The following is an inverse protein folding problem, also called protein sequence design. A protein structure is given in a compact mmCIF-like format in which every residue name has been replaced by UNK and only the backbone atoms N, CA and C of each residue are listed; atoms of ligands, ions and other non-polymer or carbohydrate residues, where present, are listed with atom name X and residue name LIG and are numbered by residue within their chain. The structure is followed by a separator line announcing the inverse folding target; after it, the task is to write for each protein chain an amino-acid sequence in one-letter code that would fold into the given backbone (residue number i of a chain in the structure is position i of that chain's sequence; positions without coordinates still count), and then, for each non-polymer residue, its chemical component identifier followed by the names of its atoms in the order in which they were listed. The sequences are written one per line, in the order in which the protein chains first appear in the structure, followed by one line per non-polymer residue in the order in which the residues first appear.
data_IF_049477899652
#
_entry.id   IF_049477899652
#
_cell.length_a   1.000
_cell.length_b   1.000
_cell.length_c   1.000
_cell.angle_alpha   90.00
_cell.angle_beta   90.00
_cell.angle_gamma   90.00
#
_symmetry.space_group_name_H-M   'P 1'
#
loop_
_entity.id
_entity.type
_entity.pdbx_description
1 polymer ?
#
# COMPACT_ATOMS: atom_id res chain seq x y z
N UNK A 1 6.88 -26.73 34.86
CA UNK A 1 6.92 -26.63 32.97
C UNK A 1 7.81 -25.95 32.98
N UNK A 2 8.34 -26.30 31.81
CA UNK A 2 9.24 -25.18 31.30
C UNK A 2 8.69 -23.64 30.57
N UNK A 3 9.32 -22.63 30.95
CA UNK A 3 8.41 -21.76 30.70
C UNK A 3 8.26 -21.18 29.34
N UNK A 4 8.22 -21.86 28.23
CA UNK A 4 8.09 -22.54 26.64
C UNK A 4 6.39 -22.69 26.98
N UNK A 5 6.23 -23.99 27.82
CA UNK A 5 5.29 -24.58 27.81
C UNK A 5 4.18 -23.79 28.57
N UNK A 6 4.65 -23.26 29.39
CA UNK A 6 3.73 -22.19 30.16
C UNK A 6 3.04 -21.12 29.09
N UNK A 7 4.25 -20.25 28.90
CA UNK A 7 3.38 -18.68 27.71
C UNK A 7 2.57 -19.64 26.61
N UNK A 8 3.18 -20.63 25.72
CA UNK A 8 2.11 -21.52 24.75
C UNK A 8 0.58 -21.86 24.96
N UNK A 9 0.29 -22.11 26.39
CA UNK A 9 -0.94 -22.18 26.99
C UNK A 9 -1.71 -20.25 27.48
N UNK A 10 -0.61 -19.73 27.17
CA UNK A 10 -1.63 -18.37 27.50
C UNK A 10 -1.55 -17.53 27.07
N UNK A 11 -1.78 -17.74 25.71
CA UNK A 11 -1.92 -17.32 24.04
C UNK A 11 -3.15 -17.64 23.96
N UNK A 12 -4.03 -16.43 23.88
CA UNK A 12 -5.79 -16.64 23.67
C UNK A 12 -5.91 -16.04 22.43
N UNK A 13 -6.53 -16.57 21.25
CA UNK A 13 -7.09 -16.43 20.58
C UNK A 13 -8.18 -15.35 20.48
N UNK A 14 -8.69 -15.82 21.55
CA UNK A 14 -10.11 -14.75 21.66
C UNK A 14 -9.35 -13.15 22.06
N UNK A 15 -8.27 -12.94 22.63
CA UNK A 15 -7.71 -11.40 23.11
C UNK A 15 -7.28 -11.05 21.29
N UNK A 16 -6.87 -11.98 20.61
CA UNK A 16 -6.43 -11.59 19.27
C UNK A 16 -6.81 -10.84 18.43
N UNK A 17 -8.53 -12.29 18.36
CA UNK A 17 -9.74 -11.83 17.46
C UNK A 17 -9.67 -10.26 17.77
N UNK A 18 -10.23 -10.12 19.28
CA UNK A 18 -10.71 -8.53 19.77
C UNK A 18 -10.27 -7.86 19.28
N UNK A 19 -8.59 -7.50 18.99
CA UNK A 19 -7.87 -6.60 18.82
C UNK A 19 -8.11 -6.32 17.26
N UNK A 20 -7.94 -7.28 16.16
CA UNK A 20 -8.28 -7.34 14.78
C UNK A 20 -9.39 -6.89 14.59
N UNK A 21 -10.75 -7.45 15.47
CA UNK A 21 -12.27 -6.59 15.27
C UNK A 21 -12.20 -5.09 15.57
N UNK A 22 -11.41 -4.98 16.85
CA UNK A 22 -11.17 -3.29 17.06
C UNK A 22 -10.22 -2.48 15.81
N UNK A 23 -9.40 -3.17 15.81
CA UNK A 23 -8.80 -2.11 14.63
C UNK A 23 -9.51 -2.00 13.17
N UNK A 24 -10.01 -3.10 12.88
CA UNK A 24 -10.75 -3.09 11.37
C UNK A 24 -12.24 -2.15 11.68
N UNK A 25 -12.32 -1.53 12.99
CA UNK A 25 -13.68 -0.49 12.57
C UNK A 25 -12.73 0.61 11.75
N UNK A 26 -11.72 0.90 11.68
CA UNK A 26 -11.18 2.01 10.78
C UNK A 26 -10.57 1.65 9.56
N UNK A 27 -10.39 2.56 8.82
CA UNK A 27 -9.53 2.69 7.84
C UNK A 27 -7.96 3.31 8.31
N UNK A 28 -7.17 2.73 8.25
CA UNK A 28 -6.09 3.47 8.51
C UNK A 28 -4.98 3.86 7.37
N UNK A 29 -5.71 4.84 6.62
CA UNK A 29 -4.75 5.21 5.88
C UNK A 29 -3.42 6.11 6.37
N UNK A 30 -2.29 5.81 6.00
CA UNK A 30 -1.51 6.54 6.66
C UNK A 30 -1.25 8.29 6.53
N UNK A 31 -1.34 9.23 7.61
CA UNK A 31 -1.45 10.36 8.25
C UNK A 31 -2.70 10.49 8.40
N UNK A 32 -3.84 9.84 8.11
CA UNK A 32 -4.94 9.95 8.61
C UNK A 32 -5.81 9.74 10.01
N UNK A 33 -6.75 10.91 10.63
CA UNK A 33 -7.30 10.74 11.99
C UNK A 33 -7.53 9.38 12.26
N UNK A 34 -8.14 8.65 11.25
CA UNK A 34 -8.52 7.03 11.77
C UNK A 34 -7.10 6.58 11.97
N UNK A 35 -6.23 6.66 10.97
CA UNK A 35 -5.11 5.69 11.60
C UNK A 35 -4.44 6.20 13.15
N UNK A 36 -4.34 7.39 13.52
CA UNK A 36 -4.27 7.95 15.22
C UNK A 36 -5.08 7.32 15.68
N UNK A 37 -6.57 7.18 15.57
CA UNK A 37 -6.90 7.02 16.36
C UNK A 37 -6.97 5.05 16.99
N UNK A 38 -6.55 4.44 15.58
CA UNK A 38 -5.90 3.21 16.11
C UNK A 38 -4.51 3.15 16.90
N UNK A 39 -3.57 4.03 16.77
CA UNK A 39 -2.64 4.29 17.30
C UNK A 39 -2.64 4.41 19.10
N UNK A 40 -3.74 5.15 18.79
CA UNK A 40 -4.60 6.11 20.36
C UNK A 40 -5.02 4.34 21.56
N UNK A 41 -5.87 3.75 20.64
CA UNK A 41 -6.11 2.37 21.01
C UNK A 41 -4.88 1.87 21.34
N UNK A 42 -3.82 1.17 20.77
CA UNK A 42 -2.77 0.34 20.93
C UNK A 42 -2.29 0.80 22.04
N UNK A 43 -2.20 2.35 22.26
CA UNK A 43 -1.32 2.78 23.37
C UNK A 43 -1.81 2.54 24.42
N UNK A 44 -3.51 2.65 24.69
CA UNK A 44 -4.16 2.78 25.67
C UNK A 44 -4.07 1.24 26.31
N UNK A 45 -3.87 0.31 25.12
CA UNK A 45 -3.97 -1.60 25.39
C UNK A 45 -2.43 -1.78 26.12
N UNK A 46 -1.51 -1.32 25.61
CA UNK A 46 -0.33 -1.21 26.51
C UNK A 46 -0.09 -0.55 27.39
N UNK A 47 -0.72 0.86 27.65
CA UNK A 47 -0.74 1.39 29.20
C UNK A 47 -0.98 0.61 30.11
N UNK A 48 -1.99 -0.16 30.01
CA UNK A 48 -3.30 -0.75 30.28
C UNK A 48 -2.60 -2.44 31.15
N UNK A 49 -1.38 -3.11 30.00
CA UNK A 49 -0.41 -3.93 30.40
C UNK A 49 0.84 -3.03 31.63
N UNK A 50 0.91 -1.66 31.35
CA UNK A 50 2.01 -1.49 32.10
C UNK A 50 3.64 -1.08 31.41
N UNK A 51 3.27 -0.78 30.12
CA UNK A 51 4.25 -0.19 29.21
C UNK A 51 4.48 0.95 29.44
N UNK A 52 5.87 1.43 29.14
CA UNK A 52 6.15 3.23 29.29
C UNK A 52 5.79 3.20 27.99
N UNK A 53 4.54 4.12 27.23
CA UNK A 53 4.71 4.24 25.68
C UNK A 53 5.15 5.31 25.51
N UNK A 54 5.23 6.08 24.09
CA UNK A 54 5.82 7.16 23.25
C UNK A 54 4.71 7.01 22.40
N UNK A 55 4.16 7.94 22.22
CA UNK A 55 3.22 8.56 20.67
C UNK A 55 4.12 9.44 20.33
N UNK A 56 4.67 9.23 18.92
CA UNK A 56 5.43 10.35 18.11
C UNK A 56 5.05 10.25 17.05
N UNK A 57 4.67 12.07 17.11
CA UNK A 57 4.75 12.29 15.24
C UNK A 57 5.50 12.34 14.49
N UNK A 58 5.68 11.25 13.42
CA UNK A 58 6.80 11.43 12.51
C UNK A 58 6.45 12.23 11.27
N UNK A 59 7.20 12.91 10.12
CA UNK A 59 7.37 13.42 9.18
C UNK A 59 7.31 12.76 8.10
N UNK A 60 6.85 12.24 7.33
CA UNK A 60 6.77 11.35 6.22
C UNK A 60 5.79 11.81 5.27
N UNK A 61 6.56 11.35 3.90
CA UNK A 61 6.03 11.58 2.97
C UNK A 61 5.13 10.94 2.04
N UNK A 62 4.01 10.95 1.88
CA UNK A 62 3.02 10.13 1.92
C UNK A 62 1.99 10.65 0.55
N UNK A 63 1.40 9.01 0.05
CA UNK A 63 0.64 9.44 -1.01
C UNK A 63 -1.05 8.80 -0.76
N UNK A 64 -1.66 9.27 -1.26
CA UNK A 64 -3.22 8.62 -0.81
C UNK A 64 -4.03 8.83 -2.34
N UNK A 65 -4.33 7.40 -3.06
CA UNK A 65 -5.34 8.06 -4.06
C UNK A 65 -6.28 8.91 -3.42
N UNK A 66 -6.84 9.31 -4.59
CA UNK A 66 -8.12 10.52 -4.60
C UNK A 66 -9.34 10.05 -5.63
N UNK A 67 -8.46 10.05 -7.06
CA UNK A 67 -9.43 9.47 -7.72
C UNK A 67 -8.65 8.94 -8.88
N UNK A 68 -9.18 7.88 -10.26
CA UNK A 68 -9.05 8.22 -11.02
C UNK A 68 -10.46 8.24 -12.84
N UNK A 69 -9.79 9.06 -13.76
CA UNK A 69 -10.89 9.22 -14.30
C UNK A 69 -10.24 8.29 -15.87
N UNK A 70 -10.74 7.18 -16.14
CA UNK A 70 -10.78 6.58 -17.55
C UNK A 70 -11.74 6.20 -18.53
N UNK A 71 -11.26 7.13 -19.70
CA UNK A 71 -12.47 6.66 -21.12
C UNK A 71 -11.72 5.95 -21.90
N UNK A 72 -12.06 4.98 -22.76
CA UNK A 72 -11.61 4.89 -23.99
C UNK A 72 -12.35 4.71 -25.02
N UNK A 73 -12.16 5.38 -26.06
CA UNK A 73 -13.08 6.11 -27.02
C UNK A 73 -14.08 6.40 -26.16
N UNK A 74 -13.67 7.72 -25.33
CA UNK A 74 -14.68 8.65 -25.02
C UNK A 74 -16.27 7.56 -24.05
N UNK A 75 -15.97 6.25 -23.87
CA UNK A 75 -16.85 5.42 -23.31
C UNK A 75 -16.09 5.44 -21.49
N UNK A 76 -16.74 5.73 -19.94
CA UNK A 76 -16.31 5.29 -19.57
C UNK A 76 -15.91 4.10 -19.14
N UNK A 77 -14.77 3.91 -18.44
CA UNK A 77 -14.03 2.87 -17.61
C UNK A 77 -14.05 2.93 -16.56
N UNK A 78 -14.51 2.07 -15.17
CA UNK A 78 -13.88 2.17 -14.23
C UNK A 78 -12.66 1.86 -14.03
N UNK A 79 -11.92 2.87 -13.03
CA UNK A 79 -10.19 2.78 -12.63
C UNK A 79 -10.29 3.11 -11.31
N UNK A 80 -8.95 2.62 -10.86
CA UNK A 80 -8.40 3.18 -9.72
C UNK A 80 -6.99 3.93 -9.76
N UNK A 81 -6.51 4.82 -9.71
CA UNK A 81 -4.92 5.00 -9.18
C UNK A 81 -4.33 4.31 -8.24
N UNK A 82 -2.87 4.79 -8.15
CA UNK A 82 -2.08 4.06 -6.93
C UNK A 82 -1.05 4.69 -6.33
N UNK A 83 -0.66 4.36 -4.87
CA UNK A 83 0.14 5.69 -4.15
C UNK A 83 1.36 6.12 -4.86
N UNK A 84 1.99 7.22 -5.23
CA UNK A 84 2.78 7.89 -5.23
C UNK A 84 3.11 7.63 -6.97
N UNK A 85 1.58 7.77 -7.66
CA UNK A 85 1.25 7.96 -9.13
C UNK A 85 1.52 9.28 -9.34
N UNK A 86 1.97 10.32 -9.95
CA UNK A 86 1.53 12.00 -10.34
C UNK A 86 0.12 12.05 -10.20
N UNK A 87 0.06 13.35 -10.00
CA UNK A 87 -1.37 14.61 -10.61
C UNK A 87 -0.82 14.58 -12.15
N UNK A 88 -2.05 13.51 -13.13
CA UNK A 88 -1.37 14.17 -14.06
C UNK A 88 -2.68 13.67 -15.33
N UNK A 89 -2.30 13.90 -16.69
CA UNK A 89 -3.53 13.68 -17.21
C UNK A 89 -2.95 13.21 -18.72
N UNK A 90 -2.85 12.16 -19.61
CA UNK A 90 -3.14 11.64 -20.91
C UNK A 90 -4.05 11.67 -21.73
N UNK A 91 -3.77 12.06 -22.90
CA UNK A 91 -4.53 11.31 -23.85
C UNK A 91 -3.51 10.87 -25.23
N UNK A 92 -4.22 9.24 -25.47
CA UNK A 92 -2.66 9.05 -26.59
C UNK A 92 -3.77 7.35 -26.98
N UNK A 93 -3.39 7.04 -27.95
CA UNK A 93 -3.90 5.72 -28.22
C UNK A 93 -3.34 4.45 -27.48
N UNK A 94 -3.72 3.44 -27.35
CA UNK A 94 -3.73 2.27 -26.64
C UNK A 94 -2.78 1.61 -26.92
N UNK A 95 -1.52 0.99 -26.55
CA UNK A 95 -0.73 0.01 -26.78
C UNK A 95 -0.64 -1.09 -25.80
N UNK A 96 -0.82 -2.51 -26.45
CA UNK A 96 -0.87 -4.13 -25.15
C UNK A 96 0.31 -4.46 -25.91
N UNK A 97 0.82 -4.34 -23.93
CA UNK A 97 1.82 -5.50 -24.25
C UNK A 97 1.43 -6.63 -22.92
N UNK A 98 1.69 -7.23 -23.08
CA UNK A 98 1.69 -8.53 -22.19
C UNK A 98 2.49 -8.87 -20.67
N UNK A 99 3.45 -8.26 -20.71
CA UNK A 99 4.59 -7.98 -19.50
C UNK A 99 5.25 -7.21 -19.99
N UNK A 100 5.97 -6.97 -18.43
CA UNK A 100 7.82 -5.74 -18.30
C UNK A 100 8.34 -6.31 -19.98
N UNK A 101 8.86 -7.39 -20.35
CA UNK A 101 9.94 -7.53 -21.20
C UNK A 101 9.21 -7.02 -22.47
N UNK A 102 8.08 -7.16 -22.92
CA UNK A 102 7.20 -6.88 -24.43
C UNK A 102 7.86 -5.19 -23.86
N UNK A 103 6.77 -4.43 -22.73
CA UNK A 103 7.00 -3.41 -22.87
C UNK A 103 8.48 -2.48 -23.13
N UNK A 104 9.62 -3.21 -22.62
CA UNK A 104 10.86 -2.72 -22.72
C UNK A 104 11.34 -2.75 -24.56
N UNK A 105 10.50 -3.77 -25.19
CA UNK A 105 11.02 -4.05 -26.64
C UNK A 105 9.54 -3.86 -27.49
N UNK A 106 8.94 -2.55 -27.02
CA UNK A 106 7.91 -2.11 -27.89
C UNK A 106 8.20 -0.59 -27.89
N UNK A 107 7.97 0.05 -28.86
CA UNK A 107 7.48 1.08 -29.35
C UNK A 107 6.46 1.76 -28.75
N UNK A 108 6.64 2.43 -27.13
CA UNK A 108 5.26 2.87 -26.34
C UNK A 108 5.40 4.32 -26.60
N UNK A 109 6.42 4.77 -27.11
CA UNK A 109 6.67 6.63 -27.06
C UNK A 109 5.39 7.47 -27.91
N UNK A 110 4.82 7.95 -26.87
CA UNK A 110 3.32 8.76 -26.95
C UNK A 110 2.23 8.09 -27.28
N UNK A 111 2.52 6.62 -26.48
CA UNK A 111 0.98 6.08 -25.97
C UNK A 111 0.59 5.34 -24.81
N UNK A 112 0.13 5.05 -24.50
CA UNK A 112 -0.69 4.34 -23.13
C UNK A 112 -0.89 3.33 -23.35
N UNK A 113 0.52 2.24 -22.26
CA UNK A 113 0.52 1.18 -22.15
C UNK A 113 -0.75 0.22 -21.97
N UNK A 114 -1.03 -0.32 -22.45
CA UNK A 114 -2.16 -1.79 -21.09
C UNK A 114 -1.31 -2.77 -21.26
N UNK A 115 -1.13 -3.84 -20.25
CA UNK A 115 -0.57 -4.66 -19.68
C UNK A 115 -1.55 -5.06 -18.55
N UNK A 116 -1.10 -6.48 -18.67
CA UNK A 116 -1.85 -7.57 -17.35
C UNK A 116 -0.89 -7.15 -16.13
N UNK A 117 -1.51 -7.57 -14.87
CA UNK A 117 -0.62 -7.91 -13.88
C UNK A 117 -0.97 -6.40 -12.44
N UNK A 118 -0.11 -6.90 -11.58
CA UNK A 118 -0.39 -5.42 -10.67
C UNK A 118 0.41 -4.33 -11.02
N UNK A 119 0.37 -3.22 -10.56
CA UNK A 119 1.13 -1.89 -10.68
C UNK A 119 2.46 -1.61 -9.92
N UNK A 120 3.18 -2.39 -10.40
CA UNK A 120 4.29 -2.20 -9.75
C UNK A 120 5.32 -1.59 -10.58
N UNK A 121 6.71 -1.44 -9.95
CA UNK A 121 7.78 -0.74 -10.03
C UNK A 121 8.55 -0.78 -11.52
N UNK A 122 8.24 -1.99 -11.86
CA UNK A 122 9.00 -2.26 -12.75
C UNK A 122 8.47 -2.19 -14.40
N UNK A 123 7.25 -2.49 -14.33
CA UNK A 123 6.65 -2.08 -15.73
C UNK A 123 6.44 -0.65 -15.58
N UNK A 124 6.16 -0.23 -15.04
CA UNK A 124 6.19 1.58 -15.02
C UNK A 124 7.27 2.02 -15.37
N UNK A 125 8.52 1.60 -14.87
CA UNK A 125 9.60 2.30 -14.77
C UNK A 125 9.75 1.73 -16.33
N UNK A 126 9.50 0.93 -17.31
CA UNK A 126 9.92 0.40 -18.46
C UNK A 126 9.31 1.22 -19.63
N UNK A 127 7.72 1.71 -19.44
CA UNK A 127 7.15 2.16 -19.71
C UNK A 127 7.07 3.78 -19.60
N UNK A 128 7.56 4.33 -18.76
CA UNK A 128 8.48 5.45 -18.75
C UNK A 128 9.51 5.95 -19.52
N UNK A 129 10.83 4.80 -19.00
CA UNK A 129 11.56 5.11 -19.96
C UNK A 129 12.01 4.72 -21.76
N UNK A 130 10.60 3.91 -22.26
CA UNK A 130 10.05 4.45 -23.61
C UNK A 130 9.45 5.24 -23.91
N UNK A 131 9.09 6.36 -22.98
CA UNK A 131 8.50 7.71 -23.32
C UNK A 131 7.14 7.60 -23.01
N UNK A 132 6.50 6.55 -22.94
CA UNK A 132 5.16 6.02 -22.89
C UNK A 132 4.14 7.35 -22.49
N UNK A 133 3.23 7.78 -22.39
CA UNK A 133 2.40 9.07 -22.26
C UNK A 133 1.62 8.34 -21.34
N UNK A 134 1.19 6.95 -20.48
CA UNK A 134 0.97 6.37 -19.80
C UNK A 134 0.60 5.10 -19.30
N UNK A 135 0.07 4.21 -18.42
CA UNK A 135 0.04 3.16 -18.35
C UNK A 135 -0.80 2.59 -17.24
N UNK A 136 -1.97 1.85 -18.31
CA UNK A 136 -2.95 0.57 -17.50
C UNK A 136 -2.73 -0.37 -17.55
N UNK A 137 -3.43 -0.85 -15.51
CA UNK A 137 -2.99 -2.52 -15.57
C UNK A 137 -4.21 -3.10 -15.63
N UNK A 138 -4.22 -4.64 -16.34
CA UNK A 138 -5.32 -5.51 -16.05
C UNK A 138 -5.35 -5.88 -14.87
N UNK A 139 -5.74 -6.11 -14.14
CA UNK A 139 -5.98 -7.06 -12.50
C UNK A 139 -6.93 -7.82 -13.12
N UNK A 140 -7.17 -9.19 -12.32
CA UNK A 140 -7.87 -10.57 -12.30
C UNK A 140 -9.17 -9.84 -11.16
N UNK A 141 -10.39 -10.13 -11.59
CA UNK A 141 -11.56 -10.10 -10.91
C UNK A 141 -11.51 -8.91 -9.75
N UNK A 142 -10.70 -8.52 -9.37
CA UNK A 142 -10.94 -6.73 -8.13
C UNK A 142 -9.48 -5.72 -8.60
N UNK A 143 -9.12 -5.07 -8.30
CA UNK A 143 -7.94 -3.62 -8.25
C UNK A 143 -7.38 -4.55 -6.86
N UNK A 144 -6.31 -4.58 -6.83
CA UNK A 144 -5.38 -4.43 -6.04
C UNK A 144 -4.91 -3.05 -5.65
N UNK A 145 -4.93 -2.46 -4.62
CA UNK A 145 -3.88 -1.55 -4.22
C UNK A 145 -2.63 -1.49 -4.20
N UNK A 146 -1.45 -1.09 -4.78
CA UNK A 146 -0.11 -1.36 -5.29
C UNK A 146 0.70 0.23 -5.06
N UNK A 147 2.37 0.04 -5.06
CA UNK A 147 2.78 1.31 -4.69
C UNK A 147 4.09 1.09 -5.91
N UNK A 148 3.80 1.64 -7.42
CA UNK A 148 4.51 1.50 -8.28
C UNK A 148 5.84 2.40 -8.38
N UNK A 149 6.14 2.82 -7.08
CA UNK A 149 7.44 3.24 -6.81
C UNK A 149 8.65 2.23 -5.87
N UNK A 150 10.20 2.21 -6.70
CA UNK A 150 10.97 1.60 -6.17
C UNK A 150 11.62 2.74 -4.25
N UNK A 151 10.56 3.80 -4.62
CA UNK A 151 11.26 4.44 -3.28
C UNK A 151 10.77 3.60 -2.17
N UNK A 152 11.52 3.28 -1.10
CA UNK A 152 11.39 2.59 0.17
C UNK A 152 11.37 3.86 1.39
N UNK A 153 10.06 4.43 1.76
CA UNK A 153 10.50 5.25 2.75
C UNK A 153 10.01 6.70 1.98
N UNK A 154 10.75 7.37 2.65
CA UNK A 154 10.39 8.89 2.12
C UNK A 154 11.72 8.95 1.43
N UNK A 155 11.13 9.69 0.28
CA UNK A 155 12.56 10.11 -0.91
C UNK A 155 13.67 11.29 -0.28
N UNK A 156 14.60 10.90 -0.54
CA UNK A 156 15.17 11.18 -0.43
C UNK A 156 15.78 12.11 -2.06
N UNK A 157 16.69 13.42 -2.02
CA UNK A 157 17.13 13.89 -3.62
C UNK A 157 17.42 12.89 -4.35
N UNK A 158 18.59 11.59 -3.89
CA UNK A 158 18.93 10.69 -4.89
C UNK A 158 17.73 9.58 -5.08
N UNK A 159 16.45 9.62 -4.39
CA UNK A 159 15.64 8.57 -4.88
C UNK A 159 14.00 8.87 -5.46
N UNK A 160 14.39 10.22 -5.71
CA UNK A 160 13.09 11.28 -6.26
C UNK A 160 13.02 10.43 -7.82
N UNK A 161 14.01 9.89 -8.62
CA UNK A 161 14.23 9.32 -10.07
C UNK A 161 12.91 8.18 -9.97
N UNK A 162 12.81 7.31 -8.44
CA UNK A 162 12.08 6.30 -8.58
C UNK A 162 10.71 6.50 -8.44
N UNK A 163 9.91 7.28 -8.70
CA UNK A 163 8.99 8.06 -8.10
C UNK A 163 8.15 7.67 -10.01
N UNK A 164 7.08 7.58 -9.81
CA UNK A 164 6.46 7.58 -11.15
C UNK A 164 6.19 9.04 -11.55
N UNK A 165 6.41 9.31 -12.85
CA UNK A 165 6.38 10.51 -13.59
C UNK A 165 5.14 10.45 -14.68
N UNK A 166 4.30 9.53 -15.07
CA UNK A 166 3.15 9.26 -15.77
C UNK A 166 1.62 8.82 -15.31
N UNK A 167 0.67 9.33 -15.29
CA UNK A 167 0.02 8.40 -14.87
C UNK A 167 -0.61 6.94 -15.04
N UNK A 168 -0.93 6.14 -13.83
CA UNK A 168 -0.84 4.51 -13.62
C UNK A 168 -2.29 4.52 -13.41
N UNK A 169 -2.92 3.64 -14.22
CA UNK A 169 -4.05 2.77 -13.15
C UNK A 169 -4.59 1.37 -13.30
N UNK A 170 -5.12 1.29 -12.68
CA UNK A 170 -5.94 -0.19 -12.59
C UNK A 170 -7.32 -0.51 -12.93
N UNK A 171 -7.90 -1.17 -14.34
CA UNK A 171 -8.81 -1.83 -14.31
C UNK A 171 -9.06 -3.41 -13.98
N UNK A 172 -10.24 -4.17 -13.58
CA UNK A 172 -10.44 -5.11 -14.11
C UNK A 172 -10.65 -6.24 -15.14
N UNK A 173 -10.14 -7.42 -15.48
CA UNK A 173 -9.97 -7.67 -16.80
C UNK A 173 -11.22 -8.07 -17.43
N UNK A 174 -12.38 -8.06 -16.60
CA UNK A 174 -13.83 -7.98 -17.62
C UNK A 174 -13.92 -6.31 -18.59
N UNK A 175 -13.22 -5.43 -18.09
CA UNK A 175 -13.14 -4.09 -18.98
C UNK A 175 -11.74 -4.33 -20.07
N UNK A 176 -10.63 -4.92 -19.29
CA UNK A 176 -9.25 -5.22 -20.46
C UNK A 176 -9.66 -6.03 -21.45
N UNK A 177 -9.68 -7.24 -20.96
CA UNK A 177 -9.84 -8.07 -21.98
C UNK A 177 -10.26 -8.10 -23.33
N UNK A 178 -12.05 -7.58 -23.45
CA UNK A 178 -12.26 -7.14 -25.05
C UNK A 178 -11.07 -5.95 -25.30
N UNK A 179 -10.71 -5.14 -24.87
CA UNK A 179 -9.69 -4.06 -25.10
C UNK A 179 -8.60 -4.64 -25.98
N UNK A 180 -7.97 -5.47 -25.13
CA UNK A 180 -6.85 -6.50 -25.58
C UNK A 180 -6.87 -7.35 -26.58
N UNK A 181 -7.95 -7.95 -26.92
CA UNK A 181 -8.52 -8.87 -28.07
C UNK A 181 -9.14 -7.64 -29.25
N UNK A 182 -9.27 -6.27 -29.28
CA UNK A 182 -9.25 -5.18 -30.12
C UNK A 182 -8.02 -4.61 -30.68
N UNK A 183 -6.92 -4.66 -29.86
CA UNK A 183 -5.94 -3.99 -30.02
C UNK A 183 -4.88 -4.90 -30.71
N UNK A 184 -4.97 -6.66 -30.35
CA UNK A 184 -4.54 -7.81 -30.92
C UNK A 184 -5.13 -7.80 -32.54
N UNK A 185 -6.53 -7.44 -33.08
CA UNK A 185 -7.32 -7.54 -34.06
C UNK A 185 -6.75 -6.27 -35.01
N UNK A 186 -6.05 -5.30 -34.47
CA UNK A 186 -5.41 -4.52 -34.89
C UNK A 186 -6.32 -3.22 -35.03
N UNK A 187 -7.23 -3.04 -33.92
CA UNK A 187 -7.92 -2.39 -33.92
C UNK A 187 -7.64 -1.02 -33.13
N UNK A 188 -7.81 0.67 -33.42
CA UNK A 188 -6.95 1.24 -32.95
C UNK A 188 -7.94 1.81 -31.40
N UNK A 189 -7.73 2.13 -30.33
CA UNK A 189 -8.41 2.67 -29.37
C UNK A 189 -7.64 3.90 -28.64
N UNK A 190 -8.40 4.65 -28.18
CA UNK A 190 -8.19 5.51 -27.90
C UNK A 190 -8.32 5.88 -26.44
N UNK A 191 -7.20 6.26 -24.87
CA UNK A 191 -7.68 6.41 -24.10
C UNK A 191 -7.06 7.81 -23.51
N UNK A 192 -8.42 7.88 -22.58
CA UNK A 192 -7.98 9.12 -21.56
C UNK A 192 -7.61 9.31 -20.01
N UNK A 193 -6.97 9.28 -19.66
CA UNK A 193 -6.50 8.69 -18.36
C UNK A 193 -6.39 10.36 -17.17
N UNK A 194 -6.99 10.23 -16.53
CA UNK A 194 -6.57 11.23 -15.49
C UNK A 194 -6.60 10.71 -14.16
N UNK A 195 -5.48 10.88 -13.28
CA UNK A 195 -5.07 10.64 -12.15
C UNK A 195 -4.67 11.58 -11.22
N UNK A 196 -5.56 11.42 -9.69
CA UNK A 196 -5.64 12.32 -8.46
C UNK A 196 -5.42 11.39 -7.28
N UNK A 197 -4.25 12.13 -6.90
CA UNK A 197 -3.33 11.56 -5.56
C UNK A 197 -3.31 13.11 -4.32
N UNK A 198 -3.66 12.56 -3.63
CA UNK A 198 -2.98 13.76 -2.30
C UNK A 198 -1.41 13.28 -1.86
N UNK A 199 -0.50 13.50 -2.48
CA UNK A 199 0.60 13.61 -2.12
C UNK A 199 1.52 15.10 -1.14
N UNK A 200 2.01 14.20 -0.52
CA UNK A 200 3.12 14.86 0.62
C UNK A 200 3.68 15.15 1.29
N UNK A 201 4.17 15.91 2.85
CA UNK A 201 4.61 15.76 3.98
C UNK A 201 3.58 15.71 4.80
N UNK A 202 3.24 14.72 5.33
CA UNK A 202 2.42 15.05 6.32
C UNK A 202 2.45 14.24 7.81
N UNK A 203 2.54 14.28 8.80
CA UNK A 203 2.83 13.50 10.36
C UNK A 203 2.19 11.98 10.53
N UNK A 204 2.99 10.92 10.45
CA UNK A 204 2.50 9.98 10.94
C UNK A 204 2.96 9.40 12.04
N UNK A 205 1.80 8.61 12.93
CA UNK A 205 2.24 7.75 14.38
C UNK A 205 2.78 7.03 14.59
N UNK A 206 3.38 6.93 15.30
CA UNK A 206 4.69 5.94 15.49
C UNK A 206 4.63 6.02 17.59
N UNK A 207 4.10 4.77 17.08
CA UNK A 207 3.78 3.86 19.18
C UNK A 207 5.18 3.14 19.50
N UNK A 208 6.03 3.54 20.43
CA UNK A 208 7.04 2.63 21.04
C UNK A 208 6.34 2.47 22.49
N UNK A 209 6.47 0.76 22.83
CA UNK A 209 5.82 0.56 24.17
C UNK A 209 7.26 0.12 24.81
N UNK A 210 8.30 0.83 25.44
CA UNK A 210 9.01 -0.09 26.29
C UNK A 210 8.67 -0.56 27.83
N UNK A 211 8.99 -2.00 28.17
CA UNK A 211 8.91 -2.88 29.86
C UNK A 211 10.52 -2.75 28.99
N UNK A 212 10.81 -2.81 31.15
CA UNK A 212 11.97 -2.78 31.38
C UNK A 212 12.68 -4.29 32.23
N UNK A 213 13.86 -5.25 31.33
CA UNK A 213 13.94 -6.45 32.28
C UNK A 213 14.23 -6.20 33.60
N UNK A 214 13.45 -7.16 34.51
CA UNK A 214 13.75 -7.18 35.59
C UNK A 214 14.99 -6.95 36.26
N UNK A 215 16.06 -7.75 35.49
CA UNK A 215 17.46 -7.28 35.97
C UNK A 215 17.77 -6.11 34.98
N UNK A 216 18.66 -5.08 35.48
CA UNK A 216 19.50 -4.49 34.55
C UNK A 216 20.12 -5.52 33.49
N UNK A 217 20.15 -4.88 32.41
CA UNK A 217 20.82 -5.48 31.12
C UNK A 217 20.90 -3.99 30.08
N UNK A 218 22.17 -4.65 29.34
CA UNK A 218 22.40 -3.47 28.42
C UNK A 218 21.40 -3.84 26.65
N UNK A 219 20.77 -5.06 26.75
CA UNK A 219 20.26 -5.55 25.76
C UNK A 219 19.14 -5.42 25.84
N UNK A 220 18.38 -5.56 24.81
CA UNK A 220 16.85 -5.48 24.30
C UNK A 220 16.60 -6.35 22.89
N UNK A 221 15.39 -6.70 23.11
CA UNK A 221 14.19 -7.46 22.18
C UNK A 221 13.41 -6.52 21.17
N UNK A 222 13.72 -6.29 20.14
CA UNK A 222 11.98 -5.50 19.67
C UNK A 222 11.16 -6.22 18.90
N UNK A 223 9.91 -5.98 18.85
CA UNK A 223 9.07 -6.26 18.00
C UNK A 223 8.61 -5.10 16.89
N UNK A 224 8.77 -5.16 15.84
CA UNK A 224 8.48 -4.36 14.76
C UNK A 224 7.36 -4.46 14.13
N UNK A 225 6.60 -3.58 13.26
CA UNK A 225 5.52 -3.86 12.38
C UNK A 225 5.09 -2.39 12.27
N UNK A 226 3.56 -2.59 11.11
CA UNK A 226 3.03 -1.80 10.96
C UNK A 226 1.64 -1.55 11.56
N UNK A 227 1.02 -0.40 11.31
CA UNK A 227 0.12 -0.28 11.92
C UNK A 227 -1.31 -0.09 10.72
N UNK A 228 -0.85 0.65 9.90
CA UNK A 228 -1.44 1.66 8.62
C UNK A 228 -2.41 0.42 7.56
N UNK A 229 -2.95 0.40 6.96
CA UNK A 229 -3.75 -0.08 6.00
C UNK A 229 -4.05 0.22 5.20
N UNK A 230 -4.48 -0.49 3.52
CA UNK A 230 -5.10 -0.10 2.90
C UNK A 230 -6.54 -0.55 3.58
N UNK A 231 -7.73 0.42 2.98
CA UNK A 231 -9.00 0.08 3.46
C UNK A 231 -9.15 0.01 4.87
N UNK A 232 -9.78 -1.42 5.58
CA UNK A 232 -9.62 -1.96 7.34
C UNK A 232 -8.97 -2.68 7.50
N UNK A 233 -7.77 -3.04 6.60
CA UNK A 233 -6.85 -4.19 6.99
C UNK A 233 -6.83 -5.08 8.10
N UNK A 234 -8.01 -5.75 8.10
CA UNK A 234 -7.87 -7.10 9.14
C UNK A 234 -6.87 -8.03 9.29
N UNK A 235 -6.70 -8.09 7.99
CA UNK A 235 -4.76 -9.11 7.90
C UNK A 235 -4.12 -8.81 7.63
N UNK A 236 -3.61 -7.26 6.71
CA UNK A 236 -2.73 -6.73 6.56
C UNK A 236 -3.20 -5.33 7.24
N UNK A 237 -2.80 -4.96 8.39
CA UNK A 237 -1.57 -5.92 9.63
C UNK A 237 -2.61 -6.00 10.62
N UNK A 238 -3.77 -5.74 10.87
CA UNK A 238 -4.24 -5.64 12.13
C UNK A 238 -4.70 -7.49 12.55
N UNK A 239 -4.35 -8.36 11.77
CA UNK A 239 -3.82 -9.85 12.58
C UNK A 239 -2.19 -10.08 13.20
N UNK A 240 -1.48 -9.21 12.49
CA UNK A 240 -0.13 -9.13 13.16
C UNK A 240 -0.18 -8.06 14.02
N UNK A 241 -0.63 -7.34 14.16
CA UNK A 241 -0.88 -6.13 15.74
C UNK A 241 -1.61 -6.54 16.71
N UNK A 242 -2.70 -7.80 16.40
CA UNK A 242 -2.89 -8.53 17.80
C UNK A 242 -2.29 -9.76 18.18
N UNK A 243 -0.94 -10.09 17.32
CA UNK A 243 -0.26 -10.80 17.81
C UNK A 243 0.65 -10.28 18.64
N UNK A 244 1.22 -8.75 18.21
CA UNK A 244 2.32 -8.20 18.91
C UNK A 244 1.17 -7.28 20.09
N UNK A 245 0.35 -7.14 20.43
CA UNK A 245 -0.41 -7.12 21.63
C UNK A 245 -0.34 -8.45 22.79
N UNK A 246 -1.23 -9.23 21.85
CA UNK A 246 -0.41 -10.43 23.08
C UNK A 246 0.39 -10.84 23.69
N UNK A 247 1.35 -11.12 22.67
CA UNK A 247 2.92 -11.00 23.03
C UNK A 247 3.42 -9.95 23.88
N UNK A 248 2.73 -8.65 23.71
CA UNK A 248 3.47 -7.74 24.98
C UNK A 248 2.62 -8.13 26.43
N UNK A 249 0.80 -8.50 26.22
CA UNK A 249 0.67 -8.67 27.42
C UNK A 249 1.43 -9.88 28.14
N UNK A 250 1.84 -11.15 27.49
CA UNK A 250 2.43 -11.91 28.12
C UNK A 250 4.00 -11.82 28.43
N UNK A 251 4.49 -11.16 27.75
CA UNK A 251 6.24 -10.79 28.25
C UNK A 251 5.97 -9.46 29.60
N UNK A 252 4.55 -8.94 29.99
CA UNK A 252 4.62 -8.46 30.85
C UNK A 252 4.35 -9.81 32.35
N UNK A 253 3.77 -10.56 32.02
CA UNK A 253 3.53 -11.61 32.69
C UNK A 253 4.95 -12.43 33.41
N UNK A 254 5.34 -12.38 32.63
CA UNK A 254 6.72 -13.27 33.03
C UNK A 254 8.21 -12.25 32.87
#
# INVERSE_FOLDING_TARGET
MNTYKAIRNEISSDNMMATVHQLAKWKRHSGTAEELEAFKYLKSVLDGFGYTTRLIPCETYISLPVSCTLKVNDEPVYAQTHSMVPNAHALAPLIYCQNETEIRNTNCANKIVLTNGRAVYGPVKAAQDGNAAGIIFVQEAVIRECIPSACWGSPTTHDWGLLPKIPVASIIDDAGNPMIEQLKSGSTLIADITTEVDTGWRNIPLLIGDIKAPENCNQFVQLTGHCDSWYYGAIDNGTSNSLQVEIARIAKEH
#
